data_IF_282489645503
#
_entry.id   IF_282489645503
#
_cell.length_a   1.000
_cell.length_b   1.000
_cell.length_c   1.000
_cell.angle_alpha   90.00
_cell.angle_beta   90.00
_cell.angle_gamma   90.00
#
_symmetry.space_group_name_H-M   'P 1'
#
loop_
_entity.id
_entity.type
_entity.pdbx_description
1 polymer ?
#
# COMPACT_ATOMS: atom_id res chain seq x y z
N UNK A 1 -11.05 31.27 -27.43
CA UNK A 1 -11.94 31.11 -26.92
C UNK A 1 -10.75 30.19 -25.39
N UNK A 2 -11.01 31.12 -24.20
CA UNK A 2 -10.19 30.20 -23.05
C UNK A 2 -11.28 29.19 -22.78
N UNK A 3 -10.12 27.93 -22.81
CA UNK A 3 -10.77 26.50 -22.27
C UNK A 3 -11.29 26.53 -20.78
N UNK A 4 -12.19 26.35 -20.62
CA UNK A 4 -13.01 26.41 -19.44
C UNK A 4 -13.21 24.71 -18.95
N UNK A 5 -12.33 24.44 -18.52
CA UNK A 5 -12.46 22.92 -18.14
C UNK A 5 -12.45 23.24 -16.60
N UNK A 6 -13.56 22.30 -15.69
CA UNK A 6 -13.84 22.68 -14.73
C UNK A 6 -13.13 22.52 -13.79
N UNK A 7 -12.83 23.37 -12.48
CA UNK A 7 -11.51 22.90 -11.21
C UNK A 7 -11.74 21.95 -11.15
N UNK A 8 -12.47 20.95 -10.67
CA UNK A 8 -12.53 19.38 -10.17
C UNK A 8 -11.67 18.81 -11.39
N UNK A 9 -12.02 19.09 -13.02
CA UNK A 9 -11.07 18.27 -13.52
C UNK A 9 -9.39 18.71 -13.59
N UNK A 10 -9.25 20.15 -13.70
CA UNK A 10 -7.83 20.50 -13.70
C UNK A 10 -7.38 19.87 -12.29
N UNK A 11 -7.95 19.73 -11.22
CA UNK A 11 -7.69 19.10 -9.65
C UNK A 11 -7.16 17.96 -10.05
N UNK A 12 -8.30 17.00 -11.08
CA UNK A 12 -7.61 15.64 -11.10
C UNK A 12 -6.73 15.49 -12.18
N UNK A 13 -6.73 16.02 -13.38
CA UNK A 13 -5.18 15.74 -14.17
C UNK A 13 -4.25 16.58 -13.62
N UNK A 14 -3.99 17.31 -12.49
CA UNK A 14 -3.07 17.61 -11.64
C UNK A 14 -2.46 16.36 -10.56
N UNK A 15 -3.29 15.27 -10.34
CA UNK A 15 -3.33 14.66 -9.27
C UNK A 15 -2.55 13.20 -10.28
N UNK A 16 -3.23 13.03 -11.46
CA UNK A 16 -2.73 11.54 -12.07
C UNK A 16 -1.38 11.97 -12.24
N UNK A 17 -1.09 13.22 -12.93
CA UNK A 17 0.11 13.25 -13.67
C UNK A 17 1.43 14.64 -13.06
N UNK A 18 1.04 14.30 -11.81
CA UNK A 18 2.00 15.07 -10.57
C UNK A 18 2.04 16.39 -11.15
N UNK A 19 1.08 17.47 -11.72
CA UNK A 19 1.74 18.67 -11.94
C UNK A 19 0.62 19.69 -11.14
N UNK A 20 1.95 20.82 -11.03
CA UNK A 20 1.03 21.60 -10.45
C UNK A 20 -0.02 22.31 -11.56
N UNK A 21 -0.42 23.51 -10.45
CA UNK A 21 -1.65 24.14 -11.57
C UNK A 21 -1.60 24.88 -12.94
N UNK A 22 -0.30 25.84 -12.79
CA UNK A 22 0.50 26.32 -14.40
C UNK A 22 0.89 25.52 -15.15
N UNK A 23 1.93 24.66 -15.01
CA UNK A 23 1.57 23.14 -15.52
C UNK A 23 0.54 22.52 -16.18
N UNK A 24 -0.30 22.29 -15.51
CA UNK A 24 -1.81 21.84 -16.28
C UNK A 24 -1.96 23.06 -17.03
N UNK A 25 -2.30 23.92 -16.62
CA UNK A 25 -2.75 25.31 -17.59
C UNK A 25 -2.26 25.31 -18.64
N UNK A 26 -0.89 25.35 -18.63
CA UNK A 26 0.28 25.67 -19.75
C UNK A 26 -0.35 24.64 -20.80
N UNK A 27 -0.36 23.09 -20.22
CA UNK A 27 -0.08 21.79 -21.23
C UNK A 27 -1.54 21.68 -21.74
N UNK A 28 -2.59 21.91 -21.00
CA UNK A 28 -4.16 22.20 -21.53
C UNK A 28 -4.15 22.60 -22.80
N UNK A 29 -3.21 24.39 -22.30
CA UNK A 29 -3.27 25.02 -23.61
C UNK A 29 -2.48 24.46 -24.90
N UNK A 30 -1.62 24.27 -24.49
CA UNK A 30 -0.68 23.65 -25.58
C UNK A 30 -1.52 22.28 -26.18
N UNK A 31 -2.20 21.52 -25.67
CA UNK A 31 -3.26 20.68 -26.26
C UNK A 31 -3.94 21.17 -27.16
N UNK A 32 -4.83 21.86 -26.93
CA UNK A 32 -5.76 22.51 -27.75
C UNK A 32 -5.11 23.53 -28.91
N UNK A 33 -4.32 24.04 -28.74
CA UNK A 33 -3.87 24.84 -30.01
C UNK A 33 -2.80 24.03 -30.78
N UNK A 34 -2.28 23.05 -30.17
CA UNK A 34 -1.13 21.75 -30.97
C UNK A 34 0.65 22.36 -31.12
N UNK A 35 0.46 23.40 -31.80
CA UNK A 35 1.73 24.12 -31.54
C UNK A 35 1.68 25.62 -31.05
N UNK A 36 2.35 25.85 -30.25
CA UNK A 36 2.52 27.44 -29.66
C UNK A 36 3.88 27.59 -29.64
N UNK A 37 3.89 28.98 -29.08
CA UNK A 37 5.12 30.18 -28.57
C UNK A 37 4.88 30.18 -27.34
N UNK A 38 6.06 30.51 -26.43
CA UNK A 38 5.42 30.58 -24.64
C UNK A 38 4.78 31.98 -24.43
N UNK A 39 5.13 32.73 -25.65
CA UNK A 39 4.17 34.12 -25.36
C UNK A 39 2.86 33.87 -25.76
N UNK A 40 2.08 33.30 -26.29
CA UNK A 40 0.87 33.17 -26.43
C UNK A 40 0.42 31.98 -25.67
N UNK A 41 1.07 30.97 -25.44
CA UNK A 41 0.75 30.01 -24.65
C UNK A 41 0.63 31.09 -23.07
N UNK A 42 1.54 32.25 -22.88
CA UNK A 42 2.02 32.74 -21.02
C UNK A 42 0.22 33.58 -21.77
N UNK A 43 -0.18 34.27 -22.77
CA UNK A 43 -1.72 34.84 -23.18
C UNK A 43 -2.68 33.59 -22.64
N UNK A 44 -2.65 32.77 -22.98
CA UNK A 44 -3.96 31.80 -22.93
C UNK A 44 -3.61 31.00 -21.89
N UNK A 45 -2.97 30.99 -20.92
CA UNK A 45 -2.62 30.54 -19.56
C UNK A 45 -2.72 31.53 -18.69
N UNK A 46 -2.70 32.22 -18.58
CA UNK A 46 -3.13 34.10 -17.94
C UNK A 46 -1.77 34.23 -17.04
N UNK A 47 -0.60 33.66 -17.34
CA UNK A 47 0.69 33.17 -16.80
C UNK A 47 1.96 34.43 -17.10
N UNK A 48 2.26 35.08 -16.18
CA UNK A 48 3.71 35.79 -16.79
C UNK A 48 4.90 35.22 -17.37
N UNK A 49 5.54 35.95 -18.70
CA UNK A 49 6.17 35.63 -19.49
C UNK A 49 7.10 34.85 -19.17
N UNK A 50 8.06 35.14 -18.48
CA UNK A 50 9.10 34.72 -17.78
C UNK A 50 8.69 33.43 -16.52
N UNK A 51 7.60 33.27 -16.19
CA UNK A 51 7.11 31.74 -15.52
C UNK A 51 6.87 30.89 -16.95
N UNK A 52 6.50 31.19 -18.05
CA UNK A 52 6.35 30.39 -19.41
C UNK A 52 7.44 29.08 -19.58
N UNK A 53 8.43 30.11 -19.39
CA UNK A 53 9.62 29.74 -20.10
C UNK A 53 10.20 28.22 -19.13
N UNK A 54 9.75 28.52 -17.44
CA UNK A 54 10.38 27.33 -16.17
C UNK A 54 8.89 26.17 -16.47
N UNK A 55 7.76 26.54 -16.40
CA UNK A 55 6.43 25.80 -16.81
C UNK A 55 6.93 24.89 -18.27
N UNK A 56 7.59 25.31 -18.92
CA UNK A 56 7.91 24.86 -20.55
C UNK A 56 9.00 23.81 -20.30
N UNK A 57 10.24 24.27 -19.58
CA UNK A 57 11.06 23.53 -19.48
C UNK A 57 10.68 22.31 -18.66
N UNK A 58 10.09 22.45 -17.40
CA UNK A 58 9.39 21.55 -16.46
C UNK A 58 8.73 20.45 -17.14
N UNK A 59 7.81 20.76 -18.29
CA UNK A 59 7.18 19.79 -19.09
C UNK A 59 7.70 19.16 -20.00
N UNK A 60 8.70 19.70 -20.51
CA UNK A 60 9.59 18.81 -21.58
C UNK A 60 10.50 18.24 -20.98
N UNK A 61 11.43 18.44 -19.48
CA UNK A 61 11.96 17.79 -19.08
C UNK A 61 10.81 16.24 -18.38
N UNK A 62 9.59 16.70 -17.87
CA UNK A 62 8.51 15.90 -17.87
C UNK A 62 8.08 14.67 -18.65
N UNK A 63 8.22 15.28 -19.81
CA UNK A 63 8.27 14.74 -21.26
C UNK A 63 6.35 14.76 -21.46
N UNK A 64 6.14 15.69 -21.28
CA UNK A 64 4.82 16.26 -21.62
C UNK A 64 4.53 17.25 -23.08
N UNK A 65 6.05 17.46 -23.26
CA UNK A 65 5.99 18.27 -24.59
C UNK A 65 7.62 18.31 -25.36
N UNK A 66 7.47 18.46 -26.36
CA UNK A 66 8.66 18.79 -27.54
C UNK A 66 9.09 20.25 -27.69
N UNK A 67 9.78 20.48 -27.58
CA UNK A 67 10.59 21.85 -27.97
C UNK A 67 11.15 21.78 -29.71
N UNK A 68 10.42 22.35 -30.32
CA UNK A 68 10.98 22.72 -31.84
C UNK A 68 11.43 23.72 -31.75
N UNK A 69 12.78 23.56 -32.41
CA UNK A 69 14.01 25.12 -32.73
C UNK A 69 13.75 25.99 -33.86
N UNK A 70 12.05 25.86 -34.34
CA UNK A 70 11.68 26.80 -35.31
C UNK A 70 12.15 28.06 -35.06
N UNK A 71 12.09 29.36 -36.03
CA UNK A 71 11.92 30.53 -35.81
C UNK A 71 10.98 30.91 -35.70
N UNK A 72 10.23 31.67 -34.82
CA UNK A 72 10.35 31.85 -33.21
C UNK A 72 10.56 30.18 -33.08
N UNK A 73 11.09 30.00 -31.73
CA UNK A 73 10.49 28.93 -30.95
C UNK A 73 9.50 28.41 -30.50
N UNK A 74 9.04 27.25 -30.49
CA UNK A 74 7.96 26.98 -30.64
C UNK A 74 7.86 25.29 -29.24
N UNK A 75 6.39 25.03 -29.13
CA UNK A 75 6.84 23.71 -28.58
C UNK A 75 5.14 22.99 -28.98
N UNK A 76 5.71 21.85 -28.99
CA UNK A 76 4.10 20.91 -29.08
C UNK A 76 3.83 20.05 -28.16
N UNK A 77 2.68 19.67 -27.64
CA UNK A 77 2.49 18.59 -26.56
C UNK A 77 2.13 17.18 -27.58
N UNK A 78 3.26 16.13 -26.18
CA UNK A 78 3.21 14.96 -26.94
C UNK A 78 1.49 14.51 -26.77
N UNK A 79 1.08 13.44 -27.77
CA UNK A 79 -0.07 12.84 -27.40
C UNK A 79 -0.46 12.31 -26.11
N UNK A 80 -1.68 12.22 -25.58
CA UNK A 80 -1.71 12.05 -24.54
C UNK A 80 -1.75 10.45 -24.29
N UNK A 81 -1.96 9.54 -25.17
CA UNK A 81 -1.85 8.12 -25.82
C UNK A 81 -0.42 7.89 -25.31
N UNK A 82 0.57 8.39 -26.02
CA UNK A 82 1.91 8.35 -26.74
C UNK A 82 2.18 8.51 -25.05
N UNK A 83 2.29 10.02 -23.76
CA UNK A 83 2.49 10.25 -23.08
C UNK A 83 2.42 9.01 -21.83
N UNK A 84 1.13 8.62 -22.03
CA UNK A 84 0.47 7.62 -20.85
C UNK A 84 1.49 6.30 -21.06
N UNK A 85 1.74 5.74 -22.18
CA UNK A 85 2.69 4.88 -22.60
C UNK A 85 4.24 5.20 -21.71
N UNK A 86 4.73 6.17 -21.77
CA UNK A 86 5.99 7.22 -21.88
C UNK A 86 6.10 7.01 -20.18
N UNK A 87 5.25 7.50 -19.30
CA UNK A 87 5.01 7.74 -17.82
C UNK A 87 5.22 6.11 -17.53
N UNK A 88 4.25 5.22 -17.91
CA UNK A 88 4.04 3.78 -17.43
C UNK A 88 5.76 3.15 -17.31
N UNK A 89 6.45 3.23 -18.59
CA UNK A 89 7.47 3.07 -18.85
C UNK A 89 8.34 3.82 -17.90
N UNK A 90 8.44 4.85 -17.98
CA UNK A 90 9.29 5.68 -16.62
C UNK A 90 8.93 5.13 -15.59
N UNK A 91 7.86 4.92 -14.68
CA UNK A 91 7.84 4.27 -13.51
C UNK A 91 8.10 3.22 -13.06
N UNK A 92 7.77 1.87 -14.47
CA UNK A 92 8.71 1.03 -14.25
C UNK A 92 10.10 0.81 -14.40
N UNK A 93 10.57 1.63 -14.56
CA UNK A 93 12.41 1.91 -14.80
C UNK A 93 12.47 1.89 -13.47
N UNK A 94 11.66 3.20 -12.88
CA UNK A 94 12.41 3.95 -11.42
C UNK A 94 12.35 3.08 -10.43
N UNK A 95 11.17 2.27 -10.28
CA UNK A 95 10.89 1.24 -9.75
C UNK A 95 11.59 0.33 -9.79
N UNK A 96 12.41 -0.60 -10.58
CA UNK A 96 13.41 -1.32 -11.02
C UNK A 96 14.66 -1.08 -10.23
N UNK A 97 14.77 0.37 -10.64
CA UNK A 97 16.26 0.91 -10.29
C UNK A 97 16.05 1.08 -8.57
N UNK A 98 15.55 1.75 -7.69
CA UNK A 98 14.65 1.43 -6.69
C UNK A 98 15.11 0.19 -6.21
N UNK A 99 14.40 -0.90 -6.81
CA UNK A 99 14.63 -1.94 -6.07
C UNK A 99 15.98 -2.43 -5.97
N UNK A 100 16.55 -2.50 -7.16
CA UNK A 100 17.83 -2.84 -7.24
C UNK A 100 18.69 -1.87 -6.35
N UNK A 101 18.87 -0.78 -5.84
CA UNK A 101 19.37 0.25 -5.17
C UNK A 101 18.97 -0.76 -3.70
N UNK A 102 17.84 -0.58 -3.09
CA UNK A 102 17.39 -1.80 -2.26
C UNK A 102 18.19 -3.01 -2.08
N UNK A 103 18.31 -4.09 -3.21
CA UNK A 103 18.67 -4.86 -3.15
C UNK A 103 20.50 -5.13 -2.89
N UNK A 104 20.63 -4.10 -3.67
CA UNK A 104 22.13 -3.88 -3.19
C UNK A 104 22.49 -3.46 -1.73
N UNK A 105 21.46 -3.37 -0.96
CA UNK A 105 21.93 -2.50 0.49
C UNK A 105 21.91 -3.89 0.88
N UNK A 106 20.53 -5.10 0.76
CA UNK A 106 20.82 -5.98 1.50
C UNK A 106 21.96 -6.64 1.40
N UNK A 107 23.41 -6.43 2.60
CA UNK A 107 24.26 -7.29 2.95
C UNK A 107 25.30 -6.46 2.57
N UNK A 108 24.99 -4.97 2.53
CA UNK A 108 26.16 -3.98 2.31
C UNK A 108 26.75 -3.77 3.43
N UNK A 109 28.16 -3.35 3.91
CA UNK A 109 28.75 -3.29 5.16
C UNK A 109 27.74 -1.67 5.54
N UNK A 110 27.33 -0.81 5.19
CA UNK A 110 26.48 -0.25 5.45
C UNK A 110 24.92 -0.88 6.37
N UNK A 111 24.33 -1.65 5.80
CA UNK A 111 22.98 -2.20 6.90
C UNK A 111 24.01 -2.97 8.08
N UNK A 112 24.65 -3.79 7.65
CA UNK A 112 26.01 -4.40 8.88
C UNK A 112 26.17 -3.44 9.98
N UNK A 113 26.60 -2.22 9.82
CA UNK A 113 27.03 -1.04 10.62
C UNK A 113 25.41 -0.67 11.15
N UNK A 114 24.69 -0.13 10.48
CA UNK A 114 22.82 -0.18 11.15
C UNK A 114 22.54 -1.26 12.13
N UNK A 115 22.66 -2.40 11.73
CA UNK A 115 22.45 -3.53 12.25
C UNK A 115 23.09 -3.49 14.24
N UNK A 116 24.19 -3.20 13.60
CA UNK A 116 25.21 -3.41 14.82
C UNK A 116 24.47 -2.18 16.14
N UNK A 117 24.54 -1.26 15.03
CA UNK A 117 23.69 0.34 16.12
C UNK A 117 22.22 -0.13 16.63
N UNK A 118 21.48 -1.19 15.90
CA UNK A 118 19.99 -1.49 16.53
C UNK A 118 20.60 -2.68 17.74
N UNK A 119 21.32 -3.78 17.09
CA UNK A 119 21.51 -4.51 18.16
C UNK A 119 22.32 -4.34 19.55
N UNK A 120 23.31 -2.87 19.31
CA UNK A 120 23.99 -2.35 20.35
C UNK A 120 23.32 -1.08 21.12
N UNK A 121 21.94 -0.95 20.48
CA UNK A 121 21.17 0.07 21.37
C UNK A 121 20.79 -0.26 22.40
N UNK A 122 20.65 0.33 23.70
CA UNK A 122 19.83 0.10 24.92
C UNK A 122 18.65 -0.67 24.94
N UNK A 123 18.97 -1.80 25.19
CA UNK A 123 17.14 -2.56 24.97
C UNK A 123 16.80 -2.42 26.41
N UNK A 124 16.19 -1.35 26.93
CA UNK A 124 15.16 -0.68 28.25
C UNK A 124 14.40 -1.90 28.24
N UNK A 125 13.88 -2.85 27.50
CA UNK A 125 12.98 -4.05 28.15
C UNK A 125 13.21 -5.17 27.50
N UNK A 126 12.93 -6.38 27.95
CA UNK A 126 12.93 -7.49 27.42
C UNK A 126 12.17 -7.77 26.85
N UNK A 127 12.07 -7.89 25.42
CA UNK A 127 11.32 -7.74 24.12
C UNK A 127 10.18 -9.02 23.74
N UNK A 128 10.51 -10.23 24.94
CA UNK A 128 10.16 -10.89 25.26
C UNK A 128 8.62 -10.46 26.59
N UNK A 129 8.80 -9.80 27.01
CA UNK A 129 7.85 -9.42 27.73
C UNK A 129 6.93 -8.00 27.59
N UNK A 130 6.97 -7.40 26.73
CA UNK A 130 6.57 -6.07 26.61
C UNK A 130 5.35 -6.42 25.07
N UNK A 131 4.16 -5.74 25.83
CA UNK A 131 3.23 -5.54 24.69
C UNK A 131 3.45 -4.74 23.63
N UNK A 132 3.42 -4.24 22.60
CA UNK A 132 4.24 -3.66 21.26
C UNK A 132 2.76 -3.19 20.88
N UNK A 133 2.53 -2.38 20.68
CA UNK A 133 1.65 -1.47 19.50
C UNK A 133 1.95 -0.74 18.32
N UNK A 134 0.93 -1.67 17.12
CA UNK A 134 1.71 -1.14 15.81
C UNK A 134 0.66 -0.34 15.11
N UNK A 135 0.68 0.71 14.91
CA UNK A 135 -0.18 1.30 13.96
C UNK A 135 -0.14 1.70 11.91
N UNK A 136 -1.12 1.71 11.74
CA UNK A 136 -1.05 1.86 10.17
C UNK A 136 -1.78 0.19 9.86
N UNK A 137 -2.56 -0.30 9.08
CA UNK A 137 -3.01 -1.24 8.60
C UNK A 137 -1.81 -1.84 7.98
N UNK A 138 -1.24 -1.11 6.69
CA UNK A 138 0.07 -2.21 5.95
C UNK A 138 0.93 -2.42 6.78
N UNK A 139 1.87 -1.70 7.88
CA UNK A 139 2.11 -1.69 8.84
C UNK A 139 2.20 -3.23 9.50
N UNK A 140 0.96 -2.90 9.88
CA UNK A 140 0.58 -4.31 11.05
C UNK A 140 0.44 -5.80 10.18
N UNK A 141 0.14 -5.67 8.79
CA UNK A 141 0.20 -6.65 8.21
C UNK A 141 0.79 -7.17 7.69
N UNK A 142 2.62 -6.51 7.62
CA UNK A 142 4.04 -6.54 7.54
C UNK A 142 4.47 -7.25 8.53
N UNK A 143 3.59 -6.84 9.81
CA UNK A 143 4.41 -7.72 10.87
C UNK A 143 3.52 -9.40 10.96
N UNK A 144 2.59 -8.79 10.65
CA UNK A 144 1.65 -10.07 10.91
C UNK A 144 2.29 -11.20 9.64
N UNK A 145 2.45 -10.99 8.79
CA UNK A 145 3.17 -11.42 7.63
C UNK A 145 4.49 -12.08 8.61
N UNK A 146 5.59 -11.37 8.72
CA UNK A 146 6.62 -11.77 9.12
C UNK A 146 6.50 -12.96 10.43
N UNK A 147 5.46 -13.02 11.53
CA UNK A 147 5.45 -14.04 11.90
C UNK A 147 4.47 -15.40 11.73
N UNK A 148 3.73 -15.21 10.63
CA UNK A 148 3.28 -16.39 9.83
C UNK A 148 4.69 -17.14 9.32
N UNK A 149 5.42 -16.14 8.55
CA UNK A 149 6.08 -16.44 7.64
C UNK A 149 7.66 -17.01 8.57
N UNK A 150 7.63 -17.15 9.51
CA UNK A 150 8.28 -18.11 10.60
C UNK A 150 7.47 -19.28 11.78
N UNK A 151 6.31 -18.83 11.44
CA UNK A 151 5.54 -20.12 12.14
C UNK A 151 6.13 -21.31 12.15
N UNK A 152 5.57 -22.27 12.91
CA UNK A 152 5.84 -23.66 12.90
C UNK A 152 4.76 -24.59 13.48
N UNK A 153 4.29 -24.25 14.27
CA UNK A 153 2.85 -25.40 14.45
C UNK A 153 1.09 -24.53 14.08
N UNK A 154 0.90 -23.47 14.42
CA UNK A 154 -0.09 -23.30 13.51
C UNK A 154 -0.47 -21.53 13.93
N UNK A 155 -1.40 -21.50 12.82
CA UNK A 155 -1.37 -19.82 12.42
C UNK A 155 -3.82 -19.81 12.83
N UNK A 156 -3.94 -19.11 14.10
CA UNK A 156 -5.49 -19.13 14.09
C UNK A 156 -5.87 -17.56 14.03
N UNK A 157 -6.34 -17.56 12.94
CA UNK A 157 -6.97 -15.89 12.14
C UNK A 157 -8.55 -16.11 12.95
N UNK A 158 -8.96 -15.04 13.53
CA UNK A 158 -9.82 -14.84 14.46
C UNK A 158 -10.51 -13.71 13.64
N UNK A 159 -11.63 -13.12 13.10
CA UNK A 159 -11.98 -11.73 12.56
C UNK A 159 -13.43 -12.10 12.72
N UNK A 160 -14.01 -10.60 12.11
CA UNK A 160 -15.50 -10.34 11.86
C UNK A 160 -15.89 -10.73 10.39
N UNK A 161 -16.92 -11.19 9.88
CA UNK A 161 -17.73 -10.91 8.73
C UNK A 161 -16.59 -9.98 7.51
N UNK A 162 -16.93 -8.55 8.32
CA UNK A 162 -16.83 -7.77 7.09
C UNK A 162 -14.97 -7.89 6.78
N UNK A 163 -14.10 -8.19 7.87
CA UNK A 163 -12.86 -8.18 7.70
C UNK A 163 -12.65 -9.19 7.38
N UNK A 164 -13.31 -10.53 7.18
CA UNK A 164 -12.97 -11.81 6.52
C UNK A 164 -12.47 -11.69 5.27
N UNK A 165 -12.86 -11.36 4.19
CA UNK A 165 -12.39 -11.11 2.87
C UNK A 165 -10.96 -10.30 2.78
N UNK A 166 -10.88 -9.06 3.85
CA UNK A 166 -9.46 -8.18 2.99
C UNK A 166 -8.92 -8.78 4.18
N UNK A 167 -8.63 -9.61 4.77
CA UNK A 167 -7.69 -10.03 6.13
C UNK A 167 -7.22 -10.90 4.87
N UNK A 168 -8.16 -12.35 4.74
CA UNK A 168 -7.65 -13.60 3.98
C UNK A 168 -6.64 -12.84 2.62
N UNK A 169 -7.21 -11.90 1.66
CA UNK A 169 -6.67 -11.55 0.86
C UNK A 169 -5.31 -10.77 1.05
N UNK A 170 -5.21 -9.99 2.14
CA UNK A 170 -4.19 -9.47 2.75
C UNK A 170 -2.71 -10.10 2.99
N UNK A 171 -2.96 -11.88 3.61
CA UNK A 171 -2.79 -12.55 4.61
C UNK A 171 -1.79 -13.81 3.14
N UNK A 172 -3.10 -13.84 1.94
CA UNK A 172 -2.81 -15.04 1.53
C UNK A 172 -1.80 -15.67 1.10
N UNK A 173 -0.73 -15.38 0.77
CA UNK A 173 0.43 -15.61 -0.09
C UNK A 173 1.58 -15.58 1.66
N UNK A 174 1.05 -15.82 2.53
CA UNK A 174 2.48 -15.90 3.79
C UNK A 174 1.19 -17.34 4.35
N UNK A 175 0.28 -17.03 4.16
CA UNK A 175 -0.66 -18.56 4.63
C UNK A 175 -0.45 -19.80 4.11
N UNK A 176 -0.26 -19.26 2.54
CA UNK A 176 -0.32 -20.46 1.44
C UNK A 176 1.05 -20.91 1.83
N UNK A 177 2.19 -20.04 2.12
CA UNK A 177 3.64 -20.36 2.50
C UNK A 177 4.00 -21.32 3.38
N UNK A 178 3.15 -20.72 4.54
CA UNK A 178 3.16 -21.46 5.92
C UNK A 178 2.36 -23.17 5.80
N UNK A 179 1.20 -23.19 5.17
CA UNK A 179 0.97 -24.54 4.69
C UNK A 179 1.94 -24.98 3.95
N UNK A 180 2.29 -24.49 3.10
CA UNK A 180 3.78 -25.68 2.31
C UNK A 180 4.74 -25.88 3.23
N UNK A 181 4.74 -25.31 4.64
CA UNK A 181 5.35 -25.57 5.68
C UNK A 181 5.06 -26.27 6.67
N UNK A 182 4.26 -26.80 6.14
CA UNK A 182 3.09 -27.51 7.51
C UNK A 182 2.78 -27.19 8.72
N UNK A 183 2.79 -25.72 9.07
CA UNK A 183 1.53 -25.18 9.23
C UNK A 183 0.29 -25.09 9.45
N UNK A 184 -0.84 -25.70 10.64
CA UNK A 184 -1.71 -25.64 9.98
C UNK A 184 -2.68 -24.05 10.27
N UNK A 185 -3.66 -24.26 9.87
CA UNK A 185 -4.08 -22.83 9.56
C UNK A 185 -5.55 -23.03 9.48
N UNK A 186 -6.01 -22.72 10.91
CA UNK A 186 -7.60 -21.89 11.08
C UNK A 186 -8.21 -20.56 11.18
N UNK A 187 -9.61 -20.47 10.38
CA UNK A 187 -10.00 -19.11 10.67
C UNK A 187 -10.85 -19.04 11.34
N UNK A 188 -11.71 -18.05 11.50
CA UNK A 188 -13.04 -18.19 12.70
C UNK A 188 -13.39 -16.80 12.55
N UNK A 189 -14.58 -16.99 12.16
CA UNK A 189 -15.72 -15.63 11.86
C UNK A 189 -17.03 -15.66 12.12
N UNK A 190 -17.86 -15.01 12.94
CA UNK A 190 -19.06 -14.91 12.87
C UNK A 190 -20.42 -14.80 11.42
N UNK A 191 -19.81 -15.53 10.26
CA UNK A 191 -20.44 -15.79 9.19
C UNK A 191 -21.58 -16.72 9.22
N UNK A 192 -22.97 -16.32 8.69
CA UNK A 192 -23.88 -17.29 8.39
C UNK A 192 -23.39 -17.81 7.02
N UNK A 193 -23.20 -17.55 5.79
CA UNK A 193 -22.86 -18.09 4.54
C UNK A 193 -21.58 -16.96 3.87
N UNK A 194 -20.35 -17.65 3.26
CA UNK A 194 -19.38 -17.28 2.49
C UNK A 194 -19.18 -17.45 0.93
N UNK A 195 -19.25 -16.73 0.07
CA UNK A 195 -19.12 -16.94 -1.32
C UNK A 195 -18.53 -18.18 -1.71
N UNK A 196 -18.45 -18.66 -2.55
CA UNK A 196 -17.35 -20.30 -3.13
C UNK A 196 -16.34 -19.52 -3.25
N UNK A 197 -16.14 -18.45 -4.08
CA UNK A 197 -14.70 -17.83 -4.28
C UNK A 197 -13.65 -17.88 -2.84
N UNK A 198 -14.13 -17.02 -2.05
CA UNK A 198 -13.32 -16.92 -0.54
C UNK A 198 -13.33 -18.77 -0.15
N UNK A 199 -14.51 -19.05 -0.23
CA UNK A 199 -14.18 -20.32 0.21
C UNK A 199 -13.39 -21.73 -0.37
N UNK A 200 -13.04 -21.11 -1.70
CA UNK A 200 -11.86 -22.11 -2.60
C UNK A 200 -11.01 -21.34 -1.91
N UNK A 201 -10.84 -20.35 -1.79
CA UNK A 201 -9.00 -19.66 -1.38
C UNK A 201 -8.93 -20.52 0.07
N UNK A 202 -9.24 -19.80 0.75
CA UNK A 202 -9.51 -20.53 2.41
C UNK A 202 -8.96 -22.24 2.45
N UNK A 203 -9.70 -22.95 1.75
CA UNK A 203 -8.91 -24.30 1.46
C UNK A 203 -7.54 -24.33 0.84
N UNK A 204 -7.18 -23.73 0.08
CA UNK A 204 -5.88 -23.97 0.06
C UNK A 204 -4.87 -23.60 1.04
N UNK A 205 -5.05 -23.04 2.15
CA UNK A 205 -4.27 -23.26 3.21
C UNK A 205 -4.65 -23.38 4.25
N UNK A 206 -5.94 -23.42 4.65
CA UNK A 206 -6.79 -24.08 6.13
C UNK A 206 -7.80 -24.38 5.81
N UNK A 207 -9.25 -24.68 6.97
CA UNK A 207 -10.23 -24.56 7.27
C UNK A 207 -10.57 -23.24 7.66
N UNK A 208 -12.13 -22.90 7.02
CA UNK A 208 -12.75 -21.55 7.47
C UNK A 208 -14.24 -22.46 9.05
N UNK A 209 -13.95 -21.92 9.60
CA UNK A 209 -15.02 -22.36 11.11
C UNK A 209 -15.86 -21.01 11.48
N UNK A 210 -17.47 -21.54 11.17
CA UNK A 210 -18.41 -20.19 11.46
C UNK A 210 -18.28 -20.30 13.55
N UNK A 211 -18.77 -19.21 13.69
CA UNK A 211 -18.54 -19.04 14.79
C UNK A 211 -20.41 -18.27 15.42
N UNK A 212 -20.64 -18.71 16.04
CA UNK A 212 -21.94 -17.47 16.90
C UNK A 212 -21.43 -16.33 17.27
N UNK A 213 -20.04 -15.95 17.91
CA UNK A 213 -19.75 -14.83 18.99
C UNK A 213 -18.67 -14.21 18.05
N UNK A 214 -19.08 -13.17 17.71
CA UNK A 214 -17.76 -11.95 17.85
C UNK A 214 -17.27 -11.57 18.62
N UNK A 215 -15.84 -12.10 19.27
CA UNK A 215 -15.16 -11.81 19.96
C UNK A 215 -14.04 -10.52 19.71
N UNK A 216 -14.25 -10.47 18.74
CA UNK A 216 -12.96 -9.01 17.87
C UNK A 216 -12.35 -9.85 17.05
N UNK A 217 -10.86 -9.49 16.53
CA UNK A 217 -10.27 -9.47 15.56
C UNK A 217 -8.67 -10.46 15.75
N UNK A 218 -8.46 -11.15 15.53
CA UNK A 218 -7.06 -11.68 16.95
C UNK A 218 -6.09 -12.33 15.45
N UNK A 219 -4.79 -12.32 15.69
CA UNK A 219 -3.98 -13.14 14.83
C UNK A 219 -3.45 -13.69 16.11
N UNK A 220 -3.45 -15.55 15.75
CA UNK A 220 -2.48 -16.35 16.82
C UNK A 220 -1.60 -16.42 16.14
N UNK A 221 -0.78 -16.82 16.29
CA UNK A 221 0.97 -18.11 15.72
C UNK A 221 1.56 -18.79 17.10
N UNK A 222 1.87 -20.22 16.46
CA UNK A 222 2.44 -21.38 17.51
C UNK A 222 1.76 -20.66 18.93
N UNK A 223 0.72 -20.47 19.46
CA UNK A 223 0.15 -20.20 20.66
C UNK A 223 0.79 -19.34 21.42
N UNK A 224 1.75 -18.87 20.76
CA UNK A 224 2.89 -18.01 22.01
C UNK A 224 3.44 -16.53 21.38
N UNK A 225 2.01 -16.06 20.56
CA UNK A 225 2.17 -14.79 20.45
C UNK A 225 0.81 -14.29 19.87
N UNK A 226 0.29 -13.04 19.69
CA UNK A 226 -0.92 -12.73 19.37
C UNK A 226 -1.36 -11.03 19.48
N UNK A 227 -1.57 -11.08 18.02
CA UNK A 227 -2.20 -9.73 17.46
C UNK A 227 -3.65 -9.63 17.91
N UNK A 228 -3.58 -8.26 18.02
CA UNK A 228 -5.16 -7.99 18.75
C UNK A 228 -5.31 -6.47 18.19
N UNK A 229 -6.60 -6.58 17.42
CA UNK A 229 -7.54 -5.18 16.96
C UNK A 229 -7.35 -4.48 18.09
N UNK A 230 -7.57 -3.32 17.93
CA UNK A 230 -8.18 -2.53 19.40
C UNK A 230 -10.00 -1.94 18.88
N UNK A 231 -9.23 -1.55 17.31
CA UNK A 231 -10.65 -0.91 17.06
C UNK A 231 -11.94 -1.13 16.44
N UNK A 232 -13.06 -0.43 15.75
CA UNK A 232 -13.98 -1.41 15.20
C UNK A 232 -13.16 -0.76 13.98
N UNK A 233 -13.39 -1.61 12.94
CA UNK A 233 -13.27 -1.49 11.24
C UNK A 233 -13.96 -0.40 11.11
N UNK A 234 -15.34 -0.64 10.97
CA UNK A 234 -16.42 0.31 10.31
C UNK A 234 -16.13 1.77 10.80
N UNK A 235 -15.81 2.07 12.13
CA UNK A 235 -15.09 3.56 12.36
C UNK A 235 -13.77 3.94 12.14
N UNK A 236 -13.24 3.36 11.56
CA UNK A 236 -11.47 3.52 11.89
C UNK A 236 -10.79 3.57 10.74
N UNK A 237 -10.47 4.82 9.79
CA UNK A 237 -9.37 4.62 8.59
C UNK A 237 -8.42 3.75 8.62
N UNK A 238 -8.36 3.18 7.92
CA UNK A 238 -6.71 1.72 7.78
C UNK A 238 -5.66 2.69 8.63
N UNK A 239 -5.04 3.63 8.25
CA UNK A 239 -3.79 4.69 8.93
C UNK A 239 -3.79 4.70 10.37
N UNK A 240 -4.95 4.50 10.68
CA UNK A 240 -5.36 4.80 12.42
C UNK A 240 -5.62 3.60 13.01
N UNK A 241 -5.33 2.33 12.08
CA UNK A 241 -5.69 0.94 13.19
C UNK A 241 -4.78 0.99 13.58
N UNK A 242 -5.12 0.20 15.31
CA UNK A 242 -3.75 -0.05 15.84
C UNK A 242 -4.09 -1.64 16.79
N UNK A 243 -2.81 -2.49 16.54
CA UNK A 243 -3.20 -3.42 17.17
C UNK A 243 -1.59 -3.70 18.00
N UNK A 244 -2.11 -4.25 19.22
CA UNK A 244 -1.09 -4.86 20.41
C UNK A 244 -0.60 -5.84 20.21
N UNK A 245 0.45 -6.54 20.24
CA UNK A 245 1.19 -7.23 19.54
C UNK A 245 1.97 -8.31 21.15
N UNK A 246 1.46 -9.41 21.94
CA UNK A 246 1.56 -9.95 22.78
C UNK A 246 2.46 -11.06 22.57
N UNK A 247 3.60 -11.35 23.38
CA UNK A 247 4.09 -12.17 23.62
C UNK A 247 3.93 -13.47 24.45
N UNK A 248 3.71 -14.46 24.37
CA UNK A 248 3.45 -15.42 25.43
C UNK A 248 1.78 -16.64 25.47
N UNK A 249 2.06 -17.65 26.43
CA UNK A 249 1.31 -18.58 25.74
C UNK A 249 -0.10 -18.12 26.34
N UNK A 250 -0.13 -17.60 27.70
CA UNK A 250 -1.82 -17.95 28.51
C UNK A 250 -2.79 -17.34 27.78
N UNK A 251 -2.98 -16.17 26.75
CA UNK A 251 -3.69 -15.28 26.46
C UNK A 251 -4.10 -15.81 24.97
N UNK A 252 -3.20 -16.23 24.08
CA UNK A 252 -3.21 -17.01 22.31
C UNK A 252 -4.52 -18.22 23.02
N UNK A 253 -3.28 -19.28 24.20
CA UNK A 253 -4.43 -20.58 23.90
C UNK A 253 -6.26 -20.10 24.73
N UNK A 254 -6.05 -19.12 25.61
CA UNK A 254 -7.47 -19.15 26.01
C UNK A 254 -7.64 -18.31 25.07
N UNK A 255 -7.86 -17.07 24.33
CA UNK A 255 -8.90 -16.78 23.27
C UNK A 255 -8.56 -17.78 21.93
N UNK A 256 -7.86 -18.73 21.57
CA UNK A 256 -7.99 -19.61 20.35
C UNK A 256 -8.97 -20.73 21.54
N UNK A 257 -9.40 -21.32 22.55
CA UNK A 257 -10.29 -21.94 23.42
C UNK A 257 -11.48 -21.45 23.06
N UNK A 258 -12.02 -19.95 23.53
CA UNK A 258 -12.84 -19.30 23.66
C UNK A 258 -13.69 -19.32 22.21
N UNK A 259 -13.06 -19.11 21.47
CA UNK A 259 -13.52 -19.19 19.84
C UNK A 259 -13.95 -20.70 19.55
N UNK A 260 -13.18 -21.56 19.94
CA UNK A 260 -13.18 -23.04 19.41
C UNK A 260 -14.22 -23.33 20.07
N UNK A 261 -15.07 -22.94 21.41
CA UNK A 261 -16.19 -23.72 22.00
C UNK A 261 -17.40 -23.21 21.28
N UNK A 262 -17.32 -21.77 20.13
CA UNK A 262 -18.17 -21.45 19.87
C UNK A 262 -18.56 -21.72 18.15
N UNK A 263 -17.66 -22.84 17.57
CA UNK A 263 -17.92 -23.26 16.66
C UNK A 263 -19.30 -24.19 16.17
N UNK A 264 -20.23 -23.27 15.52
CA UNK A 264 -21.34 -23.78 14.97
C UNK A 264 -21.32 -24.60 13.29
N UNK A 265 -22.26 -25.98 13.40
CA UNK A 265 -22.26 -26.83 12.59
C UNK A 265 -22.53 -26.02 11.47
#
# INVERSE_FOLDING_TARGET
MALSFSEDYIAKIRRMFGLNLYEAKVWLALLSQGKSTSGKLSEIANIPKSRAYDILVSLENGGFIVRDLSKPISYRAIPPQELIEKLEDKAKESLEQKLEKLNKLKGSAMLNDLQNLYDKGIKYVDEGKVANSYQGLDNIYFRIKKSINSAKGEIVLITTEQSLESKISALERALKKAKANNVTVHVYAPVKDVNETLMNEIKQFGKLNKTDIDIGRFVIVDGNEIFIFTENESETHPSNEVVLHIKGKYLPEKMKKLVSSHVVS
#
